data_IF_499447294353
#
_entry.id   IF_499447294353
#
_cell.length_a   1.000
_cell.length_b   1.000
_cell.length_c   1.000
_cell.angle_alpha   90.00
_cell.angle_beta   90.00
_cell.angle_gamma   90.00
#
_symmetry.space_group_name_H-M   'P 1'
#
loop_
_entity.id
_entity.type
_entity.pdbx_description
1 polymer ?
#
# COMPACT_ATOMS: atom_id res chain seq x y z
N UNK A 1 4.24 -5.12 -23.07
CA UNK A 1 4.83 -3.76 -23.17
C UNK A 1 4.85 -3.35 -21.58
N UNK A 2 3.91 -3.41 -20.51
CA UNK A 2 4.17 -3.04 -19.87
C UNK A 2 4.36 -4.05 -18.85
N UNK A 3 4.39 -5.38 -18.50
CA UNK A 3 5.23 -6.37 -17.99
C UNK A 3 6.84 -6.31 -18.22
N UNK A 4 7.76 -5.86 -19.70
CA UNK A 4 8.90 -6.05 -20.14
C UNK A 4 9.41 -4.57 -19.45
N UNK A 5 8.83 -3.37 -19.24
CA UNK A 5 9.40 -1.88 -19.01
C UNK A 5 9.02 -2.37 -16.76
N UNK A 6 8.29 -2.81 -16.46
CA UNK A 6 8.46 -3.52 -14.97
C UNK A 6 9.22 -4.35 -15.06
N UNK A 7 10.10 -5.00 -15.63
CA UNK A 7 10.79 -5.76 -15.28
C UNK A 7 12.02 -5.61 -15.53
N UNK A 8 12.01 -4.59 -16.15
CA UNK A 8 13.60 -3.77 -16.55
C UNK A 8 13.23 -2.97 -15.17
N UNK A 9 12.15 -1.85 -14.55
CA UNK A 9 12.19 -1.01 -13.77
C UNK A 9 12.77 -2.27 -11.88
N UNK A 10 12.45 -3.54 -12.42
CA UNK A 10 12.68 -3.98 -11.01
C UNK A 10 14.06 -4.66 -10.90
N UNK A 11 14.66 -4.55 -12.09
CA UNK A 11 16.14 -4.88 -12.46
C UNK A 11 17.17 -4.11 -12.04
N UNK A 12 16.62 -3.22 -12.88
CA UNK A 12 18.05 -1.92 -13.17
C UNK A 12 17.38 -0.82 -12.61
N UNK A 13 16.18 -0.43 -11.93
CA UNK A 13 15.80 0.78 -11.31
C UNK A 13 16.57 1.14 -10.08
N UNK A 14 16.97 2.38 -9.96
CA UNK A 14 18.31 2.97 -8.82
C UNK A 14 16.94 3.13 -7.38
N UNK A 15 16.44 2.26 -6.83
CA UNK A 15 15.43 2.45 -5.77
C UNK A 15 15.24 1.32 -4.75
N UNK A 16 14.09 1.66 -3.95
CA UNK A 16 13.92 0.44 -3.26
C UNK A 16 12.36 0.36 -3.24
N UNK A 17 11.69 -1.36 -2.62
CA UNK A 17 10.54 -1.56 -2.80
C UNK A 17 9.36 -1.19 -1.47
N UNK A 18 8.56 -1.01 -1.54
CA UNK A 18 7.67 -0.39 -0.12
C UNK A 18 6.78 -1.51 -0.13
N UNK A 19 7.02 -1.91 1.33
CA UNK A 19 6.24 -3.08 1.87
C UNK A 19 4.93 -2.71 2.56
N UNK A 20 3.50 -2.95 1.76
CA UNK A 20 2.16 -2.10 2.50
C UNK A 20 1.42 -3.32 2.73
N UNK A 21 2.13 -4.58 3.02
CA UNK A 21 1.71 -6.05 2.88
C UNK A 21 1.37 -6.42 4.63
N UNK A 22 1.20 -5.69 5.48
CA UNK A 22 0.82 -5.83 6.85
C UNK A 22 -0.68 -6.64 6.85
N UNK A 23 -0.35 -8.11 7.39
CA UNK A 23 -1.74 -8.81 7.49
C UNK A 23 -2.60 -8.30 8.55
N UNK A 24 -3.79 -8.97 8.97
CA UNK A 24 -4.69 -8.53 9.48
C UNK A 24 -4.16 -8.38 11.21
N UNK A 25 -3.33 -9.17 11.52
CA UNK A 25 -3.18 -9.50 12.78
C UNK A 25 -1.35 -8.33 13.15
N UNK A 26 -0.98 -7.56 12.15
CA UNK A 26 -0.52 -6.78 12.21
C UNK A 26 -0.77 -5.13 12.02
N UNK A 27 -1.92 -5.11 11.50
CA UNK A 27 -2.48 -3.58 11.35
C UNK A 27 -2.88 -2.72 12.29
N UNK A 28 -3.20 -3.34 14.08
CA UNK A 28 -3.14 -2.81 14.76
C UNK A 28 -2.09 -1.84 15.03
N UNK A 29 -0.84 -3.04 14.88
CA UNK A 29 -0.05 -2.15 15.30
C UNK A 29 0.48 -1.10 14.43
N UNK A 30 0.24 -0.88 12.68
CA UNK A 30 0.37 0.06 11.98
C UNK A 30 0.24 0.61 12.16
N UNK A 31 -1.63 0.87 12.70
CA UNK A 31 -2.51 2.04 12.34
C UNK A 31 -2.02 2.69 13.96
N UNK A 32 -1.15 2.24 14.81
CA UNK A 32 -0.71 2.60 16.26
C UNK A 32 0.28 2.90 15.91
N UNK A 33 1.54 3.35 15.11
CA UNK A 33 2.33 4.01 14.48
C UNK A 33 2.38 5.16 13.55
N UNK A 34 0.96 4.56 13.10
CA UNK A 34 0.65 5.72 12.10
C UNK A 34 -0.28 7.18 12.93
N UNK A 35 -0.23 7.18 14.14
CA UNK A 35 -0.99 7.55 15.41
C UNK A 35 -2.38 7.56 15.26
N UNK A 36 -3.01 6.00 14.95
CA UNK A 36 -4.45 5.93 15.34
C UNK A 36 -4.48 4.74 16.28
N UNK A 37 -4.80 5.38 17.44
CA UNK A 37 -4.65 4.48 18.54
C UNK A 37 -5.56 3.70 18.54
N UNK A 38 -5.23 1.75 19.57
CA UNK A 38 -6.18 0.83 19.29
C UNK A 38 -7.22 1.41 20.21
N UNK A 39 -8.41 0.77 19.68
CA UNK A 39 -9.98 1.07 20.31
C UNK A 39 -10.43 2.74 19.81
N UNK A 40 -9.76 2.89 18.32
CA UNK A 40 -10.62 4.08 17.65
C UNK A 40 -11.71 3.72 16.59
N UNK A 41 -11.25 1.77 16.31
CA UNK A 41 -12.53 1.11 15.68
C UNK A 41 -13.33 0.31 15.76
N UNK A 42 -14.82 0.32 15.69
CA UNK A 42 -15.85 -0.31 16.17
C UNK A 42 -16.05 -1.91 15.97
N UNK A 43 -14.81 -2.20 14.49
CA UNK A 43 -14.77 -3.48 14.37
C UNK A 43 -14.02 -3.38 12.79
N UNK A 44 -13.51 -5.35 12.99
CA UNK A 44 -12.34 -5.70 12.01
C UNK A 44 -12.80 -4.57 10.26
N UNK A 45 -13.74 -4.54 10.05
CA UNK A 45 -14.30 -3.62 8.45
C UNK A 45 -14.06 -2.81 8.76
N UNK A 46 -14.10 -1.77 10.02
CA UNK A 46 -13.75 0.05 10.21
C UNK A 46 -12.32 -0.15 10.28
N UNK A 47 -11.65 -1.24 10.90
CA UNK A 47 -9.85 -1.14 11.08
C UNK A 47 -8.92 -1.64 9.80
N UNK A 48 -9.84 -2.49 8.49
CA UNK A 48 -9.27 -3.01 7.67
C UNK A 48 -9.81 -1.12 6.29
N UNK A 49 -10.72 -0.73 6.38
CA UNK A 49 -10.67 0.45 5.86
C UNK A 49 -10.03 1.38 6.51
N UNK A 50 -9.41 1.79 7.24
CA UNK A 50 -8.33 2.45 8.07
C UNK A 50 -7.16 2.55 7.39
N UNK A 51 -6.27 0.87 7.40
CA UNK A 51 -5.40 0.73 6.96
C UNK A 51 -5.41 0.83 5.35
N UNK A 52 -6.15 0.52 4.97
CA UNK A 52 -6.80 0.59 3.54
C UNK A 52 -6.13 2.11 3.23
N UNK A 53 -7.03 3.31 3.90
CA UNK A 53 -7.30 4.73 3.62
C UNK A 53 -5.55 4.78 3.97
N UNK A 54 -4.60 4.71 4.74
CA UNK A 54 -3.22 4.56 5.28
C UNK A 54 -2.52 4.14 4.08
N UNK A 55 -2.87 2.88 3.12
CA UNK A 55 -2.16 2.72 2.31
C UNK A 55 -2.28 3.56 1.09
N UNK A 56 -3.90 4.04 0.77
CA UNK A 56 -3.95 4.97 -0.49
C UNK A 56 -3.72 6.30 -0.34
N UNK A 57 -3.56 6.90 0.79
CA UNK A 57 -2.42 8.01 0.70
C UNK A 57 -1.11 7.35 0.76
N UNK A 58 -0.52 7.03 1.06
CA UNK A 58 1.06 6.50 0.62
C UNK A 58 1.17 6.30 -1.03
N UNK A 59 0.11 5.75 -1.54
CA UNK A 59 0.60 5.12 -2.56
C UNK A 59 -0.38 6.47 -3.91
N UNK A 60 -0.79 7.54 -3.53
CA UNK A 60 -0.91 8.46 -3.85
C UNK A 60 -0.04 9.76 -3.52
N UNK A 61 0.55 9.49 -2.62
CA UNK A 61 1.68 10.42 -2.53
C UNK A 61 2.66 10.87 -3.29
N UNK A 62 3.11 12.35 -3.73
CA UNK A 62 3.82 12.34 -5.00
C UNK A 62 5.31 12.30 -4.90
N UNK A 63 5.50 11.48 -3.46
CA UNK A 63 7.16 10.48 -3.38
C UNK A 63 6.79 9.43 -4.34
N UNK A 64 5.39 8.28 -4.61
CA UNK A 64 5.40 7.36 -5.05
C UNK A 64 5.58 7.63 -6.39
N UNK A 65 6.39 8.40 -7.19
CA UNK A 65 6.72 8.82 -8.74
C UNK A 65 7.02 7.57 -9.83
N UNK A 66 7.84 6.20 -8.73
CA UNK A 66 8.51 5.67 -9.25
C UNK A 66 10.12 6.13 -9.50
N UNK A 67 10.48 7.06 -9.19
CA UNK A 67 11.84 7.74 -9.02
C UNK A 67 12.68 6.56 -7.94
N UNK A 68 12.26 6.81 -7.12
CA UNK A 68 12.79 6.31 -5.86
C UNK A 68 12.14 4.62 -5.21
N UNK A 69 10.86 4.66 -5.41
CA UNK A 69 10.05 3.65 -4.95
C UNK A 69 9.29 2.87 -6.35
N UNK A 70 10.32 1.94 -6.65
CA UNK A 70 10.50 1.51 -8.08
C UNK A 70 9.72 -0.06 -7.64
N UNK A 71 8.54 -0.55 -7.08
CA UNK A 71 7.77 -1.40 -6.56
C UNK A 71 7.09 -1.42 -5.22
N UNK A 72 6.21 -1.91 -5.26
CA UNK A 72 5.06 -2.15 -3.80
C UNK A 72 5.02 -3.43 -3.85
N UNK A 73 4.78 -4.30 -2.39
CA UNK A 73 3.82 -5.28 -2.04
C UNK A 73 3.04 -5.06 -1.20
N UNK A 74 1.76 -5.57 -1.97
CA UNK A 74 0.36 -5.29 -0.87
C UNK A 74 -0.19 -6.78 -0.14
N UNK A 75 -0.65 -6.15 0.60
CA UNK A 75 -1.67 -7.39 1.41
C UNK A 75 -3.26 -7.60 -0.08
N UNK A 76 -3.10 -8.84 0.42
CA UNK A 76 -4.08 -9.85 -0.42
C UNK A 76 -5.73 -8.66 -0.43
N UNK A 77 -6.06 -8.34 0.67
CA UNK A 77 -7.52 -7.34 0.71
C UNK A 77 -6.97 -6.07 0.10
N UNK A 78 -5.90 -5.53 0.22
CA UNK A 78 -6.07 -4.32 -0.39
C UNK A 78 -5.09 -4.67 -2.40
N UNK A 79 -5.27 -5.40 -2.79
CA UNK A 79 -5.21 -5.94 -4.07
C UNK A 79 -6.67 -5.79 -4.42
N UNK A 80 -7.41 -6.30 -3.84
CA UNK A 80 -9.04 -6.62 -4.00
C UNK A 80 -9.37 -5.91 -4.07
N UNK A 81 -9.07 -4.21 -3.34
CA UNK A 81 -9.50 -2.82 -3.32
C UNK A 81 -9.04 -1.68 -4.69
N UNK A 82 -9.66 -0.52 -4.33
CA UNK A 82 -9.61 0.39 -5.55
C UNK A 82 -8.49 1.75 -4.41
N UNK A 83 -7.63 2.05 -4.99
CA UNK A 83 -7.00 3.07 -5.09
C UNK A 83 -7.21 4.33 -5.41
N UNK A 84 -7.68 5.52 -5.55
CA UNK A 84 -7.80 6.53 -6.56
C UNK A 84 -8.42 6.24 -7.58
N UNK A 85 -9.41 5.22 -7.38
CA UNK A 85 -10.90 4.99 -8.28
C UNK A 85 -10.18 4.33 -9.36
N UNK A 86 -9.27 3.40 -9.24
CA UNK A 86 -8.25 2.56 -10.16
C UNK A 86 -8.37 1.23 -9.23
N UNK A 87 -8.34 0.00 -9.58
CA UNK A 87 -7.85 -1.08 -8.49
C UNK A 87 -6.53 -1.11 -7.99
N UNK A 88 -6.11 -1.56 -7.33
CA UNK A 88 -4.43 -1.29 -6.81
C UNK A 88 -3.43 -1.90 -7.37
N UNK A 89 -3.57 -2.51 -8.39
CA UNK A 89 -2.33 -3.16 -9.16
C UNK A 89 -1.85 -2.24 -10.10
N UNK A 90 -3.14 -1.84 -10.72
CA UNK A 90 -3.21 -0.64 -12.05
C UNK A 90 -3.06 0.21 -11.60
N UNK A 91 -2.94 1.33 -10.12
CA UNK A 91 -3.13 2.20 -10.12
C UNK A 91 -1.74 2.79 -10.46
#
# INVERSE_FOLDING_TARGET
MARQDQANQMRSGKGFIAALDQSGGSTPKALRLYGIAEGSWADDAEMYALIHQMRSRIATSPAFSGDRVVGAILFERTMDSDIGGKPAAEF
#
